data_IF_857949352287
#
_entry.id   IF_857949352287
#
_cell.length_a   1.000
_cell.length_b   1.000
_cell.length_c   1.000
_cell.angle_alpha   90.00
_cell.angle_beta   90.00
_cell.angle_gamma   90.00
#
_symmetry.space_group_name_H-M   'P 1'
#
loop_
_entity.id
_entity.type
_entity.pdbx_description
1 polymer ?
#
# COMPACT_ATOMS: atom_id res chain seq x y z
N UNK A 1 -16.41 48.50 -28.88
CA UNK A 1 -16.61 47.22 -28.96
C UNK A 1 -16.85 45.99 -27.63
N UNK A 2 -17.59 45.27 -27.86
CA UNK A 2 -17.84 44.67 -26.62
C UNK A 2 -17.12 43.20 -26.55
N UNK A 3 -15.80 43.31 -25.56
CA UNK A 3 -15.93 41.55 -26.30
C UNK A 3 -16.47 40.72 -25.45
N UNK A 4 -16.86 39.66 -26.31
CA UNK A 4 -18.15 38.99 -25.74
C UNK A 4 -16.83 37.47 -25.45
N UNK A 5 -16.69 37.82 -23.88
CA UNK A 5 -16.28 36.66 -22.89
C UNK A 5 -17.18 35.49 -22.99
N UNK A 6 -17.10 34.38 -23.97
CA UNK A 6 -18.27 32.87 -23.63
C UNK A 6 -17.68 32.14 -22.16
N UNK A 7 -18.65 32.68 -21.16
CA UNK A 7 -18.61 32.17 -19.85
C UNK A 7 -17.74 30.30 -19.82
N UNK A 8 -16.99 29.54 -18.88
CA UNK A 8 -16.17 28.60 -19.37
C UNK A 8 -17.40 27.57 -19.05
N UNK A 9 -17.57 26.43 -19.87
CA UNK A 9 -18.33 25.75 -19.94
C UNK A 9 -18.64 24.97 -18.57
N UNK A 10 -19.91 25.03 -18.17
CA UNK A 10 -19.93 24.26 -16.71
C UNK A 10 -19.05 22.85 -16.59
N UNK A 11 -18.86 23.10 -15.21
CA UNK A 11 -18.36 21.79 -15.02
C UNK A 11 -18.95 20.45 -14.85
N UNK A 12 -19.34 19.04 -15.26
CA UNK A 12 -19.89 18.52 -15.18
C UNK A 12 -20.35 18.29 -13.94
N UNK A 13 -21.81 18.34 -13.77
CA UNK A 13 -22.24 18.62 -12.79
C UNK A 13 -22.34 16.94 -11.82
N UNK A 14 -21.15 16.57 -10.78
CA UNK A 14 -21.83 15.19 -10.76
C UNK A 14 -22.44 14.95 -9.61
N UNK A 15 -23.76 14.49 -10.16
CA UNK A 15 -25.02 14.36 -9.24
C UNK A 15 -24.78 12.97 -8.90
N UNK A 16 -24.50 12.99 -7.88
CA UNK A 16 -24.49 11.55 -6.77
C UNK A 16 -23.20 11.87 -6.78
N UNK A 17 -22.94 10.84 -5.12
CA UNK A 17 -21.97 10.82 -4.33
C UNK A 17 -21.37 9.75 -5.22
N UNK A 18 -19.76 10.03 -5.10
CA UNK A 18 -19.08 8.67 -5.78
C UNK A 18 -18.96 7.28 -5.19
N UNK A 19 -19.49 6.17 -5.43
CA UNK A 19 -19.18 4.94 -4.47
C UNK A 19 -18.09 4.54 -4.00
N UNK A 20 -17.91 4.59 -2.96
CA UNK A 20 -16.05 4.43 -2.38
C UNK A 20 -16.04 3.18 -2.83
N UNK A 21 -16.06 2.32 -2.80
CA UNK A 21 -15.64 0.90 -3.69
C UNK A 21 -15.29 1.29 -4.69
N UNK A 22 -15.60 1.28 -5.64
CA UNK A 22 -15.00 2.06 -7.33
C UNK A 22 -14.04 2.78 -7.12
N UNK A 23 -14.26 3.60 -6.15
CA UNK A 23 -12.67 4.66 -6.33
C UNK A 23 -11.47 4.15 -5.55
N UNK A 24 -11.73 3.73 -4.83
CA UNK A 24 -10.70 2.56 -3.88
C UNK A 24 -10.02 1.81 -4.52
N UNK A 25 -10.83 0.52 -5.61
CA UNK A 25 -10.88 -0.16 -6.53
C UNK A 25 -9.42 0.44 -7.74
N UNK A 26 -9.57 1.73 -8.04
CA UNK A 26 -8.78 2.15 -8.56
C UNK A 26 -7.27 2.35 -8.15
N UNK A 27 -7.68 3.23 -6.81
CA UNK A 27 -6.45 3.48 -5.62
C UNK A 27 -5.88 2.11 -5.78
N UNK A 28 -6.33 1.50 -5.22
CA UNK A 28 -5.55 -0.02 -5.28
C UNK A 28 -4.45 -0.22 -6.41
N UNK A 29 -5.05 -0.91 -7.02
CA UNK A 29 -5.04 -0.85 -8.67
C UNK A 29 -3.72 0.00 -8.72
N UNK A 30 -3.78 1.25 -8.61
CA UNK A 30 -2.40 1.85 -8.87
C UNK A 30 -1.52 2.03 -8.16
N UNK A 31 -1.78 1.99 -6.55
CA UNK A 31 -0.61 1.46 -5.46
C UNK A 31 -0.14 0.31 -5.66
N UNK A 32 -0.81 -0.82 -6.21
CA UNK A 32 -0.10 -2.40 -6.12
C UNK A 32 0.61 -2.13 -7.63
N UNK A 33 0.34 -1.78 -8.57
CA UNK A 33 1.01 -2.23 -9.52
C UNK A 33 2.00 -0.66 -9.84
N UNK A 34 1.95 0.18 -9.19
CA UNK A 34 3.29 0.96 -8.69
C UNK A 34 4.17 0.57 -8.09
N UNK A 35 3.86 -0.43 -6.93
CA UNK A 35 4.83 -1.47 -5.91
C UNK A 35 5.69 -2.18 -6.95
N UNK A 36 4.92 -2.88 -7.89
CA UNK A 36 5.40 -3.86 -8.49
C UNK A 36 6.40 -3.32 -9.61
N UNK A 37 6.68 -1.81 -10.22
CA UNK A 37 7.33 -1.22 -10.79
C UNK A 37 8.38 -0.63 -10.17
N UNK A 38 8.53 -0.27 -9.19
CA UNK A 38 9.44 0.63 -8.18
C UNK A 38 9.05 -0.56 -6.98
N UNK A 39 9.45 -1.06 -6.24
CA UNK A 39 8.92 -1.51 -4.72
C UNK A 39 9.30 -0.29 -3.76
N UNK A 40 8.53 -0.02 -3.16
CA UNK A 40 8.32 1.40 -1.94
C UNK A 40 8.49 0.44 -0.91
N UNK A 41 9.51 0.65 0.12
CA UNK A 41 9.97 0.03 1.36
C UNK A 41 8.84 1.02 2.39
N UNK A 42 8.08 1.55 2.11
CA UNK A 42 6.69 1.58 3.21
C UNK A 42 5.83 0.95 3.27
N UNK A 43 5.53 0.17 1.54
CA UNK A 43 4.97 -0.98 1.33
C UNK A 43 5.25 -2.31 1.93
N UNK A 44 5.03 -2.76 2.82
CA UNK A 44 5.91 -4.37 3.12
C UNK A 44 5.01 -5.50 2.81
N UNK A 45 4.19 -5.03 1.83
CA UNK A 45 3.83 -6.26 0.52
C UNK A 45 5.04 -6.84 -0.22
N UNK A 46 5.00 -8.33 -0.43
CA UNK A 46 6.29 -9.04 -1.10
C UNK A 46 5.49 -8.72 -2.94
N UNK A 47 6.12 -8.58 -3.91
CA UNK A 47 5.99 -8.47 -5.11
C UNK A 47 5.04 -9.82 -5.93
N UNK A 48 5.18 -10.88 -4.90
CA UNK A 48 4.50 -12.17 -5.38
C UNK A 48 2.79 -11.87 -4.90
N UNK A 49 2.89 -11.07 -3.74
CA UNK A 49 1.42 -11.12 -2.75
C UNK A 49 0.72 -9.76 -4.01
N UNK A 50 1.48 -8.92 -4.42
CA UNK A 50 0.71 -7.97 -4.95
C UNK A 50 0.26 -8.24 -6.63
N UNK A 51 1.14 -9.22 -7.09
CA UNK A 51 1.28 -9.69 -8.48
C UNK A 51 -0.26 -10.43 -8.46
N UNK A 52 -0.57 -11.72 -7.64
CA UNK A 52 -1.21 -11.96 -7.48
C UNK A 52 -2.91 -11.45 -6.59
N UNK A 53 -3.16 -10.48 -5.95
CA UNK A 53 -3.93 -9.49 -5.99
C UNK A 53 -4.83 -8.70 -7.49
N UNK A 54 -3.37 -8.35 -8.57
CA UNK A 54 -3.22 -8.34 -9.73
C UNK A 54 -4.18 -8.89 -10.38
N UNK A 55 -3.86 -9.99 -10.25
CA UNK A 55 -4.59 -10.85 -11.43
C UNK A 55 -6.03 -11.28 -11.77
N UNK A 56 -6.70 -10.72 -12.89
CA UNK A 56 -7.82 -10.96 -12.91
C UNK A 56 -7.83 -11.99 -14.15
N UNK A 57 -7.08 -12.97 -13.51
CA UNK A 57 -7.95 -14.79 -14.13
C UNK A 57 -9.35 -15.11 -14.16
N UNK A 58 -9.88 -15.58 -15.05
CA UNK A 58 -11.06 -15.46 -15.23
C UNK A 58 -11.92 -17.13 -14.04
N UNK A 59 -10.96 -17.20 -13.61
CA UNK A 59 -11.69 -18.51 -12.13
C UNK A 59 -11.18 -18.12 -11.00
N UNK A 60 -10.26 -17.34 -11.35
CA UNK A 60 -10.01 -16.85 -9.06
C UNK A 60 -11.07 -15.36 -8.92
N UNK A 61 -12.07 -15.52 -8.30
CA UNK A 61 -12.61 -14.39 -7.34
C UNK A 61 -12.03 -13.15 -7.39
N UNK A 62 -12.53 -12.04 -8.77
CA UNK A 62 -12.14 -10.76 -8.55
C UNK A 62 -11.43 -10.45 -6.87
N UNK A 63 -10.29 -10.53 -6.41
CA UNK A 63 -9.81 -10.28 -5.03
C UNK A 63 -9.31 -8.99 -5.01
N UNK A 64 -8.89 -8.35 -6.30
CA UNK A 64 -8.90 -6.76 -6.42
C UNK A 64 -9.91 -5.66 -5.49
N UNK A 65 -11.47 -6.62 -6.62
CA UNK A 65 -12.32 -6.12 -6.09
C UNK A 65 -13.13 -6.24 -4.92
N UNK A 66 -13.23 -7.58 -4.30
CA UNK A 66 -13.47 -8.27 -2.79
C UNK A 66 -12.57 -6.99 -1.72
N UNK A 67 -11.38 -6.87 -2.19
CA UNK A 67 -10.80 -6.01 -1.40
C UNK A 67 -11.02 -4.56 -1.38
N UNK A 68 -11.52 -4.42 -2.32
CA UNK A 68 -11.57 -2.72 -2.60
C UNK A 68 -13.20 -2.53 -1.48
N UNK A 69 -14.31 -3.56 -1.98
CA UNK A 69 -15.75 -3.71 -1.00
C UNK A 69 -15.36 -3.92 -0.08
N UNK A 70 -14.67 -4.73 0.74
CA UNK A 70 -14.08 -4.93 1.90
C UNK A 70 -13.70 -3.96 2.85
N UNK A 71 -12.62 -3.11 2.46
CA UNK A 71 -12.07 -2.08 2.32
C UNK A 71 -13.28 -0.71 2.71
N UNK A 72 -14.26 -0.19 1.46
CA UNK A 72 -15.06 0.15 1.47
C UNK A 72 -16.11 0.22 2.91
N UNK A 73 -16.42 -1.42 2.72
CA UNK A 73 -17.51 -1.82 3.82
C UNK A 73 -17.09 -1.01 5.44
N UNK A 74 -15.91 -1.65 5.69
CA UNK A 74 -15.20 -1.82 6.77
C UNK A 74 -14.78 0.29 7.30
N UNK A 75 -14.82 1.26 6.16
CA UNK A 75 -14.02 2.79 6.70
C UNK A 75 -16.20 2.76 6.36
N UNK A 76 -17.07 2.61 5.82
CA UNK A 76 -18.78 2.92 5.92
C UNK A 76 -18.79 2.31 7.75
N UNK A 77 -18.63 1.35 8.08
CA UNK A 77 -19.48 0.87 8.86
C UNK A 77 -18.44 1.11 10.92
N UNK A 78 -17.12 1.51 10.25
CA UNK A 78 -16.30 1.97 11.06
C UNK A 78 -15.74 0.71 11.95
N UNK A 79 -15.67 -0.38 11.19
CA UNK A 79 -15.33 -1.43 12.19
C UNK A 79 -15.15 -3.10 10.78
N UNK A 80 -14.36 -3.93 11.23
CA UNK A 80 -14.02 -5.04 10.52
C UNK A 80 -15.44 -6.03 10.63
N UNK A 81 -15.97 -6.57 9.89
CA UNK A 81 -16.57 -7.65 9.37
C UNK A 81 -15.73 -8.64 9.44
N UNK A 82 -15.49 -9.24 10.25
CA UNK A 82 -15.13 -10.97 10.32
C UNK A 82 -16.04 -11.76 9.44
N UNK A 83 -15.79 -12.68 8.21
CA UNK A 83 -17.04 -13.04 7.86
C UNK A 83 -17.18 -14.57 8.44
N UNK A 84 -18.64 -14.25 8.81
CA UNK A 84 -18.95 -15.39 9.87
C UNK A 84 -19.33 -16.88 9.54
N UNK A 85 -18.03 -17.01 8.76
CA UNK A 85 -18.26 -18.38 8.03
C UNK A 85 -17.31 -19.49 8.67
N UNK A 86 -16.93 -19.09 10.46
CA UNK A 86 -15.24 -19.92 10.27
C UNK A 86 -15.99 -20.81 11.53
N UNK A 87 -16.66 -20.33 11.96
CA UNK A 87 -17.01 -21.24 13.32
C UNK A 87 -17.67 -22.40 13.48
N UNK A 88 -17.49 -23.49 12.60
CA UNK A 88 -17.80 -24.94 12.48
C UNK A 88 -16.99 -25.72 11.93
N UNK A 89 -15.52 -25.86 12.41
CA UNK A 89 -14.68 -27.11 11.81
C UNK A 89 -13.28 -26.69 13.16
N UNK A 90 -13.25 -27.75 13.96
CA UNK A 90 -11.80 -28.01 15.08
C UNK A 90 -10.91 -27.25 14.22
N UNK A 91 -10.16 -26.43 14.49
CA UNK A 91 -9.18 -25.81 14.70
C UNK A 91 -7.30 -26.59 15.81
N UNK A 92 -6.62 -27.40 15.06
CA UNK A 92 -5.80 -27.66 16.17
C UNK A 92 -4.58 -26.37 16.02
N UNK A 93 -4.69 -25.90 17.26
CA UNK A 93 -3.92 -24.73 17.69
C UNK A 93 -2.14 -24.33 16.29
N UNK A 94 -2.46 -23.29 16.21
CA UNK A 94 -1.61 -22.50 15.79
C UNK A 94 -1.51 -21.03 16.19
N UNK A 95 -1.48 -20.36 16.85
CA UNK A 95 -0.87 -18.95 17.32
C UNK A 95 -2.65 -18.42 17.16
N UNK A 96 -3.63 -18.96 17.71
CA UNK A 96 -5.34 -17.89 17.68
C UNK A 96 -4.53 -16.44 17.72
N UNK A 97 -5.02 -15.52 17.28
CA UNK A 97 -4.64 -14.19 17.47
C UNK A 97 -4.91 -13.73 19.18
N UNK A 98 -4.13 -12.67 19.85
CA UNK A 98 -4.53 -11.62 20.43
C UNK A 98 -5.37 -10.96 20.08
N UNK A 99 -6.51 -10.59 21.30
CA UNK A 99 -6.95 -10.13 21.01
C UNK A 99 -6.60 -8.35 20.70
N UNK A 100 -5.60 -8.01 21.18
CA UNK A 100 -4.84 -6.48 21.05
C UNK A 100 -4.16 -6.86 19.89
N UNK A 101 -3.96 -7.26 19.00
CA UNK A 101 -3.40 -7.70 17.89
C UNK A 101 -4.69 -7.25 16.39
N UNK A 102 -6.22 -7.82 17.08
CA UNK A 102 -7.27 -7.38 16.29
C UNK A 102 -7.81 -6.14 16.56
N UNK A 103 -7.32 -5.29 17.61
CA UNK A 103 -8.18 -4.14 18.46
C UNK A 103 -6.88 -2.88 17.09
N UNK A 104 -5.34 -3.51 17.33
CA UNK A 104 -4.55 -2.63 16.61
C UNK A 104 -4.91 -2.51 15.28
N UNK A 105 -5.46 -3.28 14.40
CA UNK A 105 -5.89 -3.49 12.76
C UNK A 105 -6.79 -2.41 13.01
N UNK A 106 -8.61 -2.69 13.53
CA UNK A 106 -9.40 -2.20 13.97
C UNK A 106 -9.43 -0.80 13.73
N UNK A 107 -8.07 -0.09 15.03
CA UNK A 107 -7.89 1.22 15.14
C UNK A 107 -7.30 1.56 13.57
N UNK A 108 -6.28 1.05 13.00
CA UNK A 108 -5.79 1.50 12.09
C UNK A 108 -6.66 1.81 10.40
N UNK A 109 -7.89 0.38 9.98
CA UNK A 109 -8.41 1.02 9.69
C UNK A 109 -10.06 2.46 9.64
N UNK A 110 -10.27 2.05 10.97
CA UNK A 110 -11.22 3.29 11.39
C UNK A 110 -10.06 4.95 11.08
N UNK A 111 -8.69 4.86 11.56
CA UNK A 111 -7.87 6.10 11.38
C UNK A 111 -7.85 6.34 10.35
N UNK A 112 -7.21 5.38 9.12
CA UNK A 112 -6.73 5.89 8.09
C UNK A 112 -7.87 5.69 7.09
N UNK A 113 -9.22 4.86 7.04
CA UNK A 113 -10.66 5.03 6.40
C UNK A 113 -11.27 6.49 7.12
N UNK A 114 -11.09 7.05 7.47
CA UNK A 114 -11.57 8.39 8.10
C UNK A 114 -11.06 9.38 7.67
N UNK A 115 -9.58 9.32 7.30
CA UNK A 115 -8.73 10.29 6.75
C UNK A 115 -9.45 10.14 5.12
N UNK A 116 -9.60 8.78 4.57
CA UNK A 116 -9.78 9.11 3.31
C UNK A 116 -10.85 9.41 3.02
N UNK A 117 -12.23 9.14 3.86
CA UNK A 117 -13.32 9.93 3.58
C UNK A 117 -13.18 11.14 3.81
N UNK A 118 -12.21 12.29 4.25
CA UNK A 118 -12.12 13.33 4.87
C UNK A 118 -11.64 13.94 3.52
N UNK A 119 -10.77 13.24 2.64
CA UNK A 119 -10.40 13.28 1.84
C UNK A 119 -10.89 13.32 0.06
N UNK A 120 -12.34 13.54 0.06
CA UNK A 120 -13.65 13.72 -0.46
C UNK A 120 -14.09 15.37 -0.97
N UNK A 121 -12.54 16.15 -0.84
CA UNK A 121 -12.91 17.78 -1.25
C UNK A 121 -13.69 17.79 -2.27
N UNK A 122 -14.48 19.26 -2.73
CA UNK A 122 -14.40 19.24 -3.97
C UNK A 122 -13.20 19.71 -4.26
N UNK A 123 -13.17 19.34 -5.34
CA UNK A 123 -11.61 19.43 -6.30
C UNK A 123 -11.72 20.25 -7.19
N UNK A 124 -10.48 21.01 -7.65
CA UNK A 124 -9.99 21.70 -8.87
C UNK A 124 -9.67 20.36 -9.36
N UNK A 125 -9.26 20.71 -11.09
CA UNK A 125 -8.83 19.54 -11.76
C UNK A 125 -7.27 19.31 -11.19
N UNK A 126 -6.79 18.13 -10.78
CA UNK A 126 -5.44 17.86 -10.53
C UNK A 126 -5.34 17.55 -9.08
N UNK A 127 -6.28 18.02 -8.64
CA UNK A 127 -5.63 17.50 -6.94
C UNK A 127 -5.20 18.45 -6.29
N UNK A 128 -5.21 19.83 -6.55
CA UNK A 128 -4.51 21.02 -6.24
C UNK A 128 -5.69 21.83 -5.32
N UNK A 129 -5.21 22.34 -4.20
CA UNK A 129 -6.00 22.87 -3.38
C UNK A 129 -5.05 24.50 -3.38
N UNK A 130 -6.53 25.26 -3.71
CA UNK A 130 -6.94 26.59 -3.72
C UNK A 130 -6.69 27.58 -2.26
N UNK A 131 -6.10 28.29 -2.13
CA UNK A 131 -6.58 28.92 -0.73
C UNK A 131 -6.53 30.37 -1.67
N UNK A 132 -7.22 31.29 -1.24
CA UNK A 132 -7.41 33.06 -1.47
C UNK A 132 -7.01 33.72 0.03
N UNK A 133 -6.61 34.23 0.37
CA UNK A 133 -6.22 35.52 1.59
C UNK A 133 -6.09 36.64 1.31
N UNK A 134 -7.05 37.39 2.10
CA UNK A 134 -7.00 38.59 2.17
C UNK A 134 -6.33 40.02 3.05
N UNK A 135 -5.10 40.77 1.93
CA UNK A 135 -5.01 41.43 3.25
C UNK A 135 -4.75 42.75 2.65
N UNK A 136 -4.69 43.76 3.70
CA UNK A 136 -4.34 45.55 3.50
C UNK A 136 -3.44 45.85 2.83
N UNK A 137 -2.53 45.14 2.94
CA UNK A 137 -1.41 45.68 2.11
C UNK A 137 -0.26 44.60 1.54
N UNK A 138 0.34 44.64 0.90
CA UNK A 138 1.42 43.94 0.42
C UNK A 138 2.73 43.47 1.47
N UNK A 139 2.63 44.28 2.40
CA UNK A 139 3.43 44.27 3.44
C UNK A 139 3.37 43.41 4.23
N UNK A 140 1.63 43.35 4.76
CA UNK A 140 1.20 42.55 5.57
C UNK A 140 1.09 41.05 4.88
N UNK A 141 0.46 40.96 3.67
CA UNK A 141 0.76 39.90 2.95
C UNK A 141 1.87 39.10 2.89
N UNK A 142 2.83 39.71 2.88
CA UNK A 142 4.83 39.44 2.94
C UNK A 142 5.02 38.78 4.37
N UNK A 143 4.82 39.26 5.07
CA UNK A 143 4.73 39.22 6.59
C UNK A 143 3.79 38.21 7.06
N UNK A 144 2.53 37.67 6.71
CA UNK A 144 1.64 36.38 6.97
C UNK A 144 2.06 35.00 6.25
N UNK A 145 2.82 35.43 4.67
CA UNK A 145 2.57 34.47 3.75
C UNK A 145 3.89 33.74 3.60
N UNK A 146 5.09 34.12 4.37
CA UNK A 146 6.72 33.88 4.33
C UNK A 146 6.78 34.44 2.96
N UNK A 147 7.60 35.06 3.19
CA UNK A 147 8.40 36.01 1.39
C UNK A 147 8.86 34.95 0.78
N UNK A 148 9.49 34.31 1.04
CA UNK A 148 10.42 32.90 0.35
C UNK A 148 9.47 32.36 -0.51
N UNK A 149 8.20 32.02 -0.25
CA UNK A 149 6.85 31.39 -0.97
C UNK A 149 6.47 32.32 -2.05
N UNK A 150 6.21 33.69 -1.79
CA UNK A 150 5.60 34.38 -2.52
C UNK A 150 6.40 35.04 -3.68
N UNK A 151 7.86 35.20 -3.13
CA UNK A 151 8.85 35.74 -4.09
C UNK A 151 10.40 34.76 -3.85
N UNK A 152 10.75 33.97 -4.60
CA UNK A 152 11.57 33.15 -3.86
C UNK A 152 12.86 33.94 -4.84
N UNK A 153 13.92 33.86 -3.88
CA UNK A 153 15.36 34.71 -3.52
C UNK A 153 14.78 36.01 -3.31
N UNK A 154 14.19 36.54 -2.51
CA UNK A 154 13.99 37.81 -1.77
C UNK A 154 13.90 37.15 0.00
N UNK A 155 14.65 37.51 0.53
CA UNK A 155 14.43 37.63 2.33
C UNK A 155 14.06 38.91 2.96
N UNK A 156 14.06 40.44 2.28
CA UNK A 156 13.15 41.59 2.77
C UNK A 156 12.38 42.09 2.67
N UNK A 157 11.13 42.29 3.52
CA UNK A 157 10.01 42.28 2.99
C UNK A 157 9.65 43.70 2.41
N UNK A 158 10.72 44.50 2.31
CA UNK A 158 10.69 45.95 2.00
C UNK A 158 11.34 46.02 0.40
N UNK A 159 11.89 44.86 0.29
CA UNK A 159 12.64 44.48 -1.07
C UNK A 159 11.16 43.77 -1.93
N UNK A 160 10.38 42.91 -0.89
CA UNK A 160 9.63 42.52 -1.91
C UNK A 160 8.52 43.49 -2.27
N UNK A 161 7.87 44.10 -1.79
CA UNK A 161 6.84 45.57 -1.66
C UNK A 161 7.68 45.89 -2.72
N UNK A 162 9.18 46.61 -3.21
CA UNK A 162 9.33 47.33 -3.97
C UNK A 162 9.50 46.63 -5.19
N UNK A 163 9.36 44.99 -5.26
CA UNK A 163 8.75 44.27 -6.62
C UNK A 163 7.53 44.76 -7.14
N UNK A 164 6.48 44.27 -5.89
CA UNK A 164 5.23 44.81 -6.14
C UNK A 164 5.10 46.21 -7.16
N UNK A 165 5.70 47.20 -6.06
CA UNK A 165 5.60 48.73 -6.77
C UNK A 165 6.26 49.05 -8.07
N UNK A 166 6.90 47.83 -8.05
CA UNK A 166 6.93 48.04 -10.20
C UNK A 166 5.80 48.08 -11.35
N UNK A 167 5.11 47.48 -10.85
CA UNK A 167 3.46 47.03 -11.32
C UNK A 167 2.57 47.70 -10.94
N UNK A 168 1.97 47.84 -9.48
CA UNK A 168 1.15 48.19 -8.38
C UNK A 168 1.93 49.79 -8.06
N UNK A 169 0.64 50.81 -8.28
CA UNK A 169 0.82 51.96 -7.24
C UNK A 169 0.39 51.65 -5.71
N UNK A 170 0.80 51.97 -4.70
CA UNK A 170 0.23 52.22 -3.80
C UNK A 170 -1.15 52.69 -3.35
N UNK A 171 -1.70 53.72 -4.22
CA UNK A 171 -3.43 54.17 -4.56
C UNK A 171 -3.94 52.46 -4.93
N UNK A 172 -3.74 52.26 -6.04
CA UNK A 172 -4.01 50.93 -6.44
C UNK A 172 -4.43 49.93 -4.86
N UNK A 173 -3.51 49.60 -4.53
CA UNK A 173 -2.71 48.84 -3.38
C UNK A 173 -4.41 49.25 -1.96
N UNK A 174 -4.42 50.44 -2.10
CA UNK A 174 -5.38 50.86 -1.13
C UNK A 174 -6.60 51.03 -1.49
N UNK A 175 -7.03 51.37 -2.64
CA UNK A 175 -7.85 50.84 -3.01
C UNK A 175 -9.13 49.50 -3.40
N UNK A 176 -7.98 48.55 -3.57
CA UNK A 176 -8.43 47.38 -3.73
C UNK A 176 -7.92 46.23 -2.79
N UNK A 177 -6.66 46.25 -2.42
CA UNK A 177 -6.17 45.40 -1.13
C UNK A 177 -5.27 44.55 -2.28
N UNK A 178 -4.90 43.15 -1.09
CA UNK A 178 -4.14 42.71 -1.90
C UNK A 178 -5.41 41.25 -1.61
N UNK A 179 -5.11 40.29 -2.21
CA UNK A 179 -5.12 38.51 -2.22
C UNK A 179 -4.26 38.35 -2.76
N UNK A 180 -3.81 37.28 -1.79
CA UNK A 180 -2.89 36.22 -1.88
C UNK A 180 -3.72 34.75 -2.36
N UNK A 181 -2.91 34.38 -3.37
CA UNK A 181 -3.55 33.24 -3.80
C UNK A 181 -2.22 32.11 -3.63
N UNK A 182 -2.55 31.47 -2.67
CA UNK A 182 -1.93 30.12 -2.42
C UNK A 182 -2.14 28.92 -3.31
N UNK A 183 -1.43 28.12 -3.45
CA UNK A 183 -1.75 26.64 -4.77
C UNK A 183 -0.96 25.86 -4.08
N UNK A 184 -1.50 24.99 -2.84
CA UNK A 184 -0.62 23.59 -2.76
C UNK A 184 -1.04 22.43 -3.40
N UNK A 185 -0.08 21.70 -3.29
CA UNK A 185 -0.09 19.82 -3.00
C UNK A 185 -0.84 19.34 -2.13
N UNK A 186 -2.05 18.67 -1.78
CA UNK A 186 -2.11 18.22 -0.59
C UNK A 186 -1.19 16.84 0.23
N UNK A 187 -0.41 17.49 1.32
CA UNK A 187 0.13 16.63 1.99
C UNK A 187 -0.01 15.19 2.20
N UNK A 188 -2.20 14.59 2.17
CA UNK A 188 -2.77 13.66 2.19
C UNK A 188 -3.31 13.30 0.89
N UNK A 189 -2.48 12.69 0.07
CA UNK A 189 -2.83 12.24 -1.06
C UNK A 189 -3.56 10.46 -1.23
N UNK A 190 -4.63 10.42 -1.49
CA UNK A 190 -5.34 9.34 -1.38
C UNK A 190 -3.93 7.90 -1.34
N UNK A 191 -3.17 8.01 -2.36
CA UNK A 191 -2.21 6.81 -2.47
C UNK A 191 -1.24 7.10 -1.57
N UNK A 192 -1.04 8.03 -0.59
CA UNK A 192 0.01 7.72 0.55
C UNK A 192 -0.91 7.26 1.84
N UNK A 193 -2.27 7.28 2.05
CA UNK A 193 -3.25 6.77 2.99
C UNK A 193 -3.80 5.14 2.67
N UNK A 194 -3.49 5.49 1.01
CA UNK A 194 -4.37 3.98 0.60
C UNK A 194 -2.39 2.80 0.55
N UNK A 195 -1.38 3.55 1.21
CA UNK A 195 0.10 2.63 1.03
C UNK A 195 0.22 2.30 2.63
N UNK A 196 -0.22 3.41 3.30
CA UNK A 196 -0.18 3.39 4.72
C UNK A 196 -1.18 2.49 4.98
N UNK A 197 -2.87 2.46 4.77
CA UNK A 197 -3.49 1.34 5.34
C UNK A 197 -2.64 -0.14 4.60
N UNK A 198 -2.65 -0.20 3.12
CA UNK A 198 -1.80 -1.28 3.21
C UNK A 198 -0.58 -1.74 4.35
N UNK A 199 0.24 -0.98 4.32
CA UNK A 199 0.81 -1.51 4.73
C UNK A 199 1.08 -1.90 6.68
N UNK A 200 0.06 -0.56 7.20
CA UNK A 200 -0.55 -1.61 8.62
C UNK A 200 -1.64 -2.65 8.50
N UNK A 201 -2.08 -2.88 7.31
CA UNK A 201 -2.92 -4.04 6.85
C UNK A 201 -1.84 -5.25 6.86
N UNK A 202 -0.76 -5.05 6.25
CA UNK A 202 0.34 -6.32 5.66
C UNK A 202 -0.15 -7.64 5.22
N UNK A 203 0.04 -8.81 4.57
CA UNK A 203 -0.43 -9.50 4.32
C UNK A 203 -1.25 -10.25 5.02
N UNK A 204 -1.35 -10.36 6.91
CA UNK A 204 -2.10 -11.09 7.32
C UNK A 204 -3.66 -10.79 7.21
N UNK A 205 -4.06 -10.01 7.40
CA UNK A 205 -5.87 -8.99 7.44
C UNK A 205 -6.25 -8.71 6.06
N UNK A 206 -5.33 -8.16 5.28
CA UNK A 206 -5.71 -8.55 3.36
C UNK A 206 -6.04 -9.92 3.35
N UNK A 207 -5.57 -10.56 3.71
CA UNK A 207 -6.01 -11.84 3.81
C UNK A 207 -7.59 -12.11 4.26
N UNK A 208 -7.73 -11.70 5.39
CA UNK A 208 -8.75 -11.93 6.20
C UNK A 208 -10.19 -10.92 6.10
N UNK A 209 -9.53 -9.84 5.00
CA UNK A 209 -10.31 -8.99 4.24
C UNK A 209 -10.83 -9.74 3.25
N UNK A 210 -10.52 -10.51 2.66
CA UNK A 210 -10.82 -11.15 1.34
C UNK A 210 -11.26 -12.90 1.87
N UNK A 211 -11.64 -12.94 2.87
CA UNK A 211 -11.70 -14.36 3.39
C UNK A 211 -10.86 -15.29 3.53
N UNK A 212 -9.95 -15.09 2.63
CA UNK A 212 -8.72 -15.97 2.52
C UNK A 212 -8.44 -16.46 4.44
N UNK A 213 -8.94 -17.61 4.53
CA UNK A 213 -8.45 -18.20 6.07
C UNK A 213 -7.13 -18.79 5.30
N UNK A 214 -5.87 -18.32 5.89
CA UNK A 214 -4.51 -19.03 6.07
C UNK A 214 -4.73 -20.47 6.80
N UNK A 215 -4.93 -20.67 5.42
CA UNK A 215 -4.83 -22.42 5.58
C UNK A 215 -3.49 -23.04 6.31
N UNK A 216 -3.61 -23.81 6.79
CA UNK A 216 -2.19 -24.50 7.29
C UNK A 216 -0.82 -24.67 6.61
N UNK A 217 -1.19 -24.82 5.29
CA UNK A 217 -0.33 -24.46 4.21
C UNK A 217 0.77 -23.59 3.53
N UNK A 218 -0.27 -22.53 4.17
CA UNK A 218 0.56 -20.89 3.88
C UNK A 218 1.78 -21.15 5.00
N UNK A 219 1.14 -20.96 6.02
CA UNK A 219 2.35 -20.79 7.13
C UNK A 219 2.99 -22.16 6.78
N UNK A 220 2.94 -23.53 6.79
CA UNK A 220 4.00 -24.12 6.30
C UNK A 220 4.93 -24.19 5.15
N UNK A 221 4.11 -23.34 4.22
CA UNK A 221 5.04 -23.26 2.83
C UNK A 221 5.90 -21.63 3.36
N UNK A 222 5.58 -20.88 4.18
CA UNK A 222 6.37 -19.59 5.21
C UNK A 222 7.31 -20.20 5.70
N UNK A 223 7.32 -21.45 6.90
CA UNK A 223 8.49 -22.14 7.08
C UNK A 223 9.44 -23.22 6.64
N UNK A 224 8.82 -23.45 5.73
CA UNK A 224 9.45 -24.49 4.80
C UNK A 224 10.38 -23.52 3.72
N UNK A 225 10.14 -22.31 3.06
CA UNK A 225 10.92 -21.36 2.69
C UNK A 225 12.30 -20.30 3.92
N UNK A 226 11.81 -20.57 4.52
CA UNK A 226 13.05 -20.03 5.71
C UNK A 226 14.09 -20.81 6.17
N UNK A 227 13.57 -22.22 6.14
CA UNK A 227 14.33 -23.19 6.30
C UNK A 227 15.21 -23.50 5.59
N UNK A 228 14.66 -23.06 3.69
CA UNK A 228 15.59 -23.14 2.64
C UNK A 228 16.60 -22.47 2.87
N UNK A 229 16.19 -21.67 2.89
CA UNK A 229 16.60 -20.13 3.19
C UNK A 229 18.28 -20.14 3.92
N UNK A 230 17.73 -20.99 5.06
CA UNK A 230 18.98 -21.03 6.21
C UNK A 230 19.50 -22.10 5.60
N UNK A 231 18.95 -23.44 4.72
CA UNK A 231 20.09 -24.16 4.44
C UNK A 231 20.83 -24.10 2.99
N UNK A 232 20.31 -22.91 2.32
CA UNK A 232 21.15 -22.46 1.16
C UNK A 232 22.45 -21.65 2.05
N UNK A 233 22.15 -20.54 3.37
CA UNK A 233 23.43 -20.02 3.72
C UNK A 233 24.12 -20.81 4.25
N UNK A 234 24.10 -21.51 5.11
CA UNK A 234 25.24 -22.82 5.64
C UNK A 234 25.46 -23.79 5.17
N UNK A 235 24.99 -23.85 3.18
CA UNK A 235 25.21 -24.89 2.56
C UNK A 235 26.86 -25.54 2.75
N UNK A 236 27.21 -26.77 3.31
CA UNK A 236 28.68 -27.38 3.45
C UNK A 236 28.73 -27.83 1.84
N UNK A 237 27.97 -28.91 1.69
CA UNK A 237 27.22 -29.79 0.56
C UNK A 237 26.81 -29.37 -0.47
N UNK A 238 27.55 -29.66 -1.91
CA UNK A 238 26.18 -29.82 -2.58
C UNK A 238 26.64 -31.35 -3.91
N UNK A 239 25.52 -31.77 -4.21
CA UNK A 239 25.82 -32.42 -5.29
C UNK A 239 24.58 -32.80 -6.16
N UNK A 240 24.86 -33.71 -7.32
CA UNK A 240 23.69 -33.74 -8.53
C UNK A 240 24.11 -35.06 -8.50
N UNK A 241 23.39 -36.42 -7.84
CA UNK A 241 23.29 -37.96 -7.94
C UNK A 241 22.18 -38.55 -8.16
N UNK A 242 21.95 -39.88 -8.71
CA UNK A 242 20.84 -40.17 -8.78
C UNK A 242 20.32 -41.14 -7.84
N UNK A 243 18.67 -40.99 -7.54
CA UNK A 243 18.09 -41.65 -6.47
C UNK A 243 17.27 -41.71 -6.71
N UNK A 244 16.42 -43.29 -6.23
CA UNK A 244 15.27 -43.84 -6.77
C UNK A 244 14.33 -43.41 -6.06
N UNK A 245 12.85 -43.39 -6.02
CA UNK A 245 12.48 -43.49 -7.53
C UNK A 245 12.85 -41.88 -8.67
N UNK A 246 13.70 -40.71 -8.00
CA UNK A 246 13.14 -39.86 -8.29
C UNK A 246 14.12 -39.19 -10.03
N UNK A 247 14.84 -40.31 -9.93
CA UNK A 247 16.59 -39.69 -11.34
C UNK A 247 17.24 -38.75 -10.80
N UNK A 248 17.73 -38.18 -11.24
CA UNK A 248 18.96 -36.99 -11.16
C UNK A 248 18.33 -36.19 -10.16
N UNK A 249 18.73 -35.41 -9.63
CA UNK A 249 18.26 -34.87 -8.64
C UNK A 249 19.46 -34.16 -7.69
N UNK A 250 19.36 -32.22 -7.84
CA UNK A 250 19.86 -31.39 -6.83
C UNK A 250 20.55 -31.51 -5.38
N UNK A 251 21.30 -31.92 -4.78
CA UNK A 251 20.71 -31.99 -3.28
C UNK A 251 21.88 -31.04 -2.37
N UNK A 252 21.31 -30.43 -1.34
CA UNK A 252 22.43 -29.46 -0.48
C UNK A 252 22.47 -29.78 0.90
N UNK A 253 23.11 -30.06 1.70
CA UNK A 253 23.31 -30.47 3.25
C UNK A 253 24.31 -29.50 3.93
N UNK A 254 23.78 -28.80 5.09
CA UNK A 254 24.55 -28.45 6.21
C UNK A 254 25.49 -29.79 6.98
N UNK A 255 26.00 -28.61 7.66
CA UNK A 255 27.44 -29.43 9.00
C UNK A 255 26.76 -30.73 9.28
N UNK A 256 25.58 -30.53 9.88
CA UNK A 256 24.43 -31.14 11.14
C UNK A 256 24.41 -32.46 10.18
N UNK A 257 23.75 -32.34 8.46
CA UNK A 257 23.83 -33.43 7.43
C UNK A 257 22.00 -33.29 7.45
N UNK A 258 21.62 -32.43 7.84
CA UNK A 258 20.00 -31.50 7.27
C UNK A 258 20.67 -31.66 6.06
N UNK A 259 19.02 -31.50 5.34
CA UNK A 259 19.48 -30.84 3.22
C UNK A 259 18.44 -30.72 2.93
N UNK A 260 18.11 -30.15 1.35
CA UNK A 260 16.99 -30.18 0.80
C UNK A 260 17.22 -30.69 -0.65
N UNK A 261 16.37 -31.15 -1.48
CA UNK A 261 16.49 -31.89 -3.07
C UNK A 261 15.24 -30.84 -3.94
N UNK A 262 15.88 -30.86 -5.13
CA UNK A 262 14.93 -30.11 -6.53
C UNK A 262 15.53 -31.42 -6.98
N UNK A 263 14.77 -31.10 -8.70
CA UNK A 263 15.23 -31.28 -10.02
C UNK A 263 16.52 -31.20 -10.12
N UNK A 264 17.35 -31.88 -11.29
CA UNK A 264 18.67 -31.56 -11.70
C UNK A 264 18.54 -30.40 -12.33
N UNK A 265 17.82 -29.38 -12.47
CA UNK A 265 17.32 -28.14 -12.95
C UNK A 265 16.79 -27.02 -11.95
N UNK A 266 16.76 -27.86 -10.96
CA UNK A 266 16.34 -26.57 -9.37
C UNK A 266 15.05 -26.02 -9.56
N UNK A 267 14.59 -26.51 -10.91
CA UNK A 267 13.15 -26.09 -11.03
C UNK A 267 12.28 -26.58 -9.84
N UNK A 268 12.10 -28.01 -9.34
CA UNK A 268 11.10 -28.33 -8.85
C UNK A 268 11.94 -28.86 -7.62
N UNK A 269 11.26 -28.40 -6.23
CA UNK A 269 11.54 -28.85 -4.79
C UNK A 269 10.69 -29.87 -4.60
N UNK A 270 11.58 -31.24 -3.82
CA UNK A 270 11.10 -32.27 -4.19
C UNK A 270 11.10 -32.93 -2.75
N UNK A 271 11.72 -32.36 -1.45
CA UNK A 271 11.71 -32.23 -0.26
C UNK A 271 13.02 -32.23 0.27
N UNK A 272 12.75 -31.97 1.72
CA UNK A 272 13.61 -32.21 2.94
C UNK A 272 14.50 -33.46 3.32
N UNK A 273 15.33 -33.35 3.61
CA UNK A 273 15.98 -34.14 4.15
C UNK A 273 16.98 -34.33 5.52
N UNK A 274 16.54 -35.25 6.32
CA UNK A 274 17.60 -35.60 7.73
C UNK A 274 18.89 -35.74 6.98
N UNK A 275 19.75 -35.72 8.35
CA UNK A 275 21.04 -36.44 8.31
C UNK A 275 20.91 -37.91 8.51
N UNK A 276 22.21 -38.99 7.67
CA UNK A 276 22.20 -40.18 7.76
C UNK A 276 22.47 -40.57 9.18
N UNK A 277 21.28 -41.35 9.13
CA UNK A 277 20.95 -42.77 9.87
C UNK A 277 21.43 -44.09 9.49
N UNK A 278 21.96 -44.68 9.81
CA UNK A 278 21.69 -46.58 9.44
C UNK A 278 20.40 -46.75 9.69
N UNK A 279 19.70 -46.61 10.41
CA UNK A 279 18.32 -47.25 10.53
C UNK A 279 17.60 -45.97 10.08
N UNK A 280 17.64 -45.00 9.09
CA UNK A 280 16.37 -44.60 9.01
C UNK A 280 15.49 -44.57 7.88
N UNK A 281 16.09 -45.59 6.90
CA UNK A 281 15.32 -46.27 6.12
C UNK A 281 14.22 -47.23 6.90
N UNK A 282 14.53 -47.76 7.69
CA UNK A 282 13.57 -48.58 8.49
C UNK A 282 12.30 -48.09 9.20
N UNK A 283 12.73 -46.46 9.70
CA UNK A 283 11.49 -46.01 10.86
C UNK A 283 10.60 -45.09 9.88
N UNK A 284 11.00 -45.27 8.60
CA UNK A 284 9.49 -44.45 7.99
C UNK A 284 10.66 -42.42 8.71
N UNK A 285 11.21 -41.77 7.70
CA UNK A 285 11.62 -41.01 7.69
C UNK A 285 10.49 -39.94 8.17
N UNK A 286 10.57 -39.38 9.23
CA UNK A 286 9.05 -38.15 9.48
C UNK A 286 9.74 -37.10 9.50
N UNK A 287 9.00 -36.25 8.72
CA UNK A 287 9.13 -34.96 8.01
C UNK A 287 8.46 -33.68 9.18
#
# INVERSE_FOLDING_TARGET
MASSETPPPPSPGTGGAVPLAPALLGLLRFVLSSHLTAPDPALPLSPSYCSRLLLDDDDDDDLLEKLAAGLARCVEEGRLQVAAAAAEAGIPAGEAWSEEREREWEAVVLEKGNELKRLEPKKLKGGWQLAIRKYASFSEMLQAEMISEVLPGISSIEQGVGVYRKFYTEEKESLYGVLAISVSKPTAQPYIIMTELLAGLGSDGLGRLLGMVKTADVNKNQLASEIIDRLLRECCWMNIHLTQPYGPVYEIRVHEGYGARWSQDGSKFIGFLEPYSPEGFSRGWKH
#
